data_IF_055591406256
#
_entry.id   IF_055591406256
#
_cell.length_a   1.000
_cell.length_b   1.000
_cell.length_c   1.000
_cell.angle_alpha   90.00
_cell.angle_beta   90.00
_cell.angle_gamma   90.00
#
_symmetry.space_group_name_H-M   'P 1'
#
loop_
_entity.id
_entity.type
_entity.pdbx_description
1 polymer ?
#
# COMPACT_ATOMS: atom_id res chain seq x y z
N UNK A 1 6.86 -5.91 -20.69
CA UNK A 1 7.14 -5.25 -19.33
C UNK A 1 5.36 -4.13 -19.17
N UNK A 2 4.78 -5.59 -17.74
CA UNK A 2 3.95 -4.29 -17.45
C UNK A 2 4.34 -3.95 -16.79
N UNK A 3 4.01 -2.63 -16.23
CA UNK A 3 4.12 -1.88 -15.14
C UNK A 3 3.00 -2.14 -13.48
N UNK A 4 3.42 -2.68 -12.56
CA UNK A 4 2.47 -3.22 -11.93
C UNK A 4 2.13 -1.32 -11.52
N UNK A 5 1.09 -1.32 -10.76
CA UNK A 5 0.66 0.15 -9.96
C UNK A 5 1.42 0.12 -8.37
N UNK A 6 2.08 1.51 -7.80
CA UNK A 6 2.52 1.64 -6.67
C UNK A 6 1.67 2.51 -6.13
N UNK A 7 1.83 2.52 -4.67
CA UNK A 7 1.00 3.40 -3.85
C UNK A 7 1.88 3.70 -2.88
N UNK A 8 2.09 5.25 -2.34
CA UNK A 8 2.51 5.68 -1.22
C UNK A 8 1.45 5.73 0.17
N UNK A 9 2.00 5.34 1.41
CA UNK A 9 0.69 5.28 1.88
C UNK A 9 1.61 5.84 3.20
N UNK A 10 1.26 7.16 3.34
CA UNK A 10 1.84 7.74 4.82
C UNK A 10 0.91 7.81 6.49
N UNK A 11 1.66 7.57 7.35
CA UNK A 11 1.10 7.41 8.99
C UNK A 11 0.91 5.84 8.75
N UNK A 12 1.28 5.17 8.13
CA UNK A 12 0.75 3.60 7.53
C UNK A 12 1.28 3.04 8.87
N UNK A 13 1.99 3.09 9.79
CA UNK A 13 3.30 2.54 10.85
C UNK A 13 1.64 1.92 11.49
N UNK A 14 0.16 2.54 12.00
CA UNK A 14 -0.98 1.65 12.58
C UNK A 14 -2.16 2.49 12.27
N UNK A 15 -3.28 1.53 12.95
CA UNK A 15 -4.32 2.03 12.59
C UNK A 15 -4.90 2.13 11.29
N UNK A 16 -5.93 2.99 10.68
CA UNK A 16 -6.34 3.52 9.48
C UNK A 16 -5.57 3.33 8.08
N UNK A 17 -4.14 4.01 8.25
CA UNK A 17 -2.89 3.26 7.31
C UNK A 17 -2.65 2.31 6.98
N UNK A 18 -2.03 1.73 7.98
CA UNK A 18 -1.81 0.47 8.41
C UNK A 18 -2.78 -0.87 7.28
N UNK A 19 -4.40 -0.63 7.86
CA UNK A 19 -5.44 -1.47 7.03
C UNK A 19 -5.35 -0.87 5.29
N UNK A 20 -4.98 -0.02 5.23
CA UNK A 20 -5.26 1.03 3.61
C UNK A 20 -4.06 0.27 2.91
N UNK A 21 -2.96 0.31 3.47
CA UNK A 21 -1.72 -0.64 3.17
C UNK A 21 -1.93 -2.07 2.67
N UNK A 22 -2.40 -2.47 3.91
CA UNK A 22 -2.67 -3.88 3.30
C UNK A 22 -3.76 -4.64 2.67
N UNK A 23 -4.89 -3.62 2.45
CA UNK A 23 -5.87 -3.85 1.45
C UNK A 23 -5.11 -3.51 0.02
N UNK A 24 -4.42 -2.23 -0.29
CA UNK A 24 -3.89 -2.31 -1.49
C UNK A 24 -3.29 -3.03 -1.88
N UNK A 25 -1.63 -3.90 -0.85
CA UNK A 25 -1.29 -5.16 -1.13
C UNK A 25 -2.00 -6.64 -1.78
N UNK A 26 -3.15 -6.51 -1.27
CA UNK A 26 -3.86 -7.54 -1.37
C UNK A 26 -4.65 -7.54 -2.96
N UNK A 27 -5.10 -6.31 -3.29
CA UNK A 27 -5.23 -6.34 -4.22
C UNK A 27 -4.36 -6.10 -5.94
N UNK A 28 -3.09 -6.42 -5.48
CA UNK A 28 -2.25 -6.88 -5.89
C UNK A 28 -1.03 -5.51 -6.29
N UNK A 29 -1.04 -4.59 -5.77
CA UNK A 29 -0.53 -3.14 -5.77
C UNK A 29 1.31 -3.68 -5.12
N UNK A 30 2.10 -3.04 -5.48
CA UNK A 30 3.64 -2.63 -4.31
C UNK A 30 3.25 -1.82 -3.54
N UNK A 31 2.93 -1.84 -2.41
CA UNK A 31 2.90 -0.58 -1.67
C UNK A 31 4.05 0.02 -0.49
N UNK A 32 4.44 1.14 -0.78
CA UNK A 32 5.43 1.90 0.02
C UNK A 32 4.68 2.44 1.49
N UNK A 33 5.34 2.50 2.30
CA UNK A 33 4.99 2.64 3.76
C UNK A 33 5.48 3.97 4.41
N UNK A 34 4.74 4.84 4.98
CA UNK A 34 6.25 5.83 5.51
C UNK A 34 5.01 6.44 6.70
#
# INVERSE_FOLDING_TARGET
MRVKPIALVTAANKGIGLQIARDLATHGLTVLVG
#
